data_IF_672438512145
#
_entry.id   IF_672438512145
#
_cell.length_a   1.000
_cell.length_b   1.000
_cell.length_c   1.000
_cell.angle_alpha   90.00
_cell.angle_beta   90.00
_cell.angle_gamma   90.00
#
_symmetry.space_group_name_H-M   'P 1'
#
loop_
_entity.id
_entity.type
_entity.pdbx_description
1 polymer ?
#
# COMPACT_ATOMS: atom_id res chain seq x y z
N UNK A 1 -19.68 20.93 6.40
CA UNK A 1 -18.55 21.30 5.69
C UNK A 1 -17.02 21.20 6.57
N UNK A 2 -16.95 20.23 7.31
CA UNK A 2 -15.80 20.01 8.57
C UNK A 2 -14.59 20.87 7.75
N UNK A 3 -13.79 21.37 8.34
CA UNK A 3 -12.47 21.72 8.05
C UNK A 3 -11.35 20.27 8.18
N UNK A 4 -11.32 19.91 6.83
CA UNK A 4 -10.22 18.50 7.17
C UNK A 4 -8.95 19.40 7.25
N UNK A 5 -8.20 19.23 8.55
CA UNK A 5 -6.97 19.73 8.85
C UNK A 5 -5.87 19.83 7.24
N UNK A 6 -5.29 21.66 7.63
CA UNK A 6 -4.33 21.24 6.31
C UNK A 6 -3.26 20.82 7.18
N UNK A 7 -2.92 19.74 6.09
CA UNK A 7 -1.46 19.30 6.11
C UNK A 7 -0.23 20.26 6.21
N UNK A 8 1.26 19.22 6.09
CA UNK A 8 2.28 20.06 6.21
C UNK A 8 1.92 20.20 4.62
N UNK A 9 2.05 19.76 3.58
CA UNK A 9 2.01 20.05 2.23
C UNK A 9 0.49 20.84 1.74
N UNK A 10 -0.31 21.23 2.57
CA UNK A 10 -1.25 22.29 2.42
C UNK A 10 -2.02 21.64 1.46
N UNK A 11 -2.56 20.35 1.39
CA UNK A 11 -3.08 19.46 0.81
C UNK A 11 -4.55 19.17 1.80
N UNK A 12 -5.30 18.78 1.51
CA UNK A 12 -6.20 18.23 2.17
C UNK A 12 -5.93 16.63 3.06
N UNK A 13 -6.32 16.33 3.55
CA UNK A 13 -5.69 15.12 5.02
C UNK A 13 -6.20 13.50 3.97
N UNK A 14 -7.51 14.04 3.17
CA UNK A 14 -8.10 12.67 2.64
C UNK A 14 -7.36 12.56 0.89
N UNK A 15 -6.95 13.97 0.48
CA UNK A 15 -5.85 13.85 -1.22
C UNK A 15 -4.83 13.10 -0.63
N UNK A 16 -4.14 13.79 0.60
CA UNK A 16 -2.77 12.97 0.97
C UNK A 16 -2.58 11.59 1.38
N UNK A 17 -4.00 11.36 1.96
CA UNK A 17 -3.56 9.90 2.25
C UNK A 17 -3.86 9.01 1.08
N UNK A 18 -4.85 9.36 -0.01
CA UNK A 18 -5.00 8.72 -1.08
C UNK A 18 -3.92 8.92 -2.32
N UNK A 19 -3.08 9.95 -1.81
CA UNK A 19 -2.13 9.72 -3.26
C UNK A 19 -0.84 8.75 -1.95
N UNK A 20 -0.94 8.78 -1.11
CA UNK A 20 0.19 8.01 -0.55
C UNK A 20 -0.25 6.51 -0.93
N UNK A 21 -1.50 5.92 -0.57
CA UNK A 21 -1.74 4.91 -0.85
C UNK A 21 -1.68 4.36 -2.20
N UNK A 22 -2.58 5.12 -2.95
CA UNK A 22 -2.54 5.16 -4.45
C UNK A 22 -1.19 4.77 -5.26
N UNK A 23 -0.46 5.75 -5.01
CA UNK A 23 1.16 5.43 -5.54
C UNK A 23 1.99 4.13 -4.79
N UNK A 24 1.18 3.70 -3.93
CA UNK A 24 1.93 2.68 -3.00
C UNK A 24 3.51 3.29 -2.62
N UNK A 25 4.81 2.59 -3.21
CA UNK A 25 6.24 2.44 -2.76
C UNK A 25 6.28 4.39 -2.64
N UNK A 26 6.08 4.89 -3.97
CA UNK A 26 6.22 6.37 -4.77
C UNK A 26 5.46 7.67 -3.55
N UNK A 27 4.13 7.05 -3.88
CA UNK A 27 3.85 8.16 -2.94
C UNK A 27 3.66 8.04 -1.51
N UNK A 28 3.75 6.97 -1.07
CA UNK A 28 4.23 6.40 0.49
C UNK A 28 5.51 7.56 0.91
N UNK A 29 6.29 6.83 0.39
CA UNK A 29 7.43 7.52 0.61
C UNK A 29 7.62 9.11 0.28
N UNK A 30 6.85 9.83 -0.57
CA UNK A 30 7.05 10.71 -0.72
C UNK A 30 6.12 11.69 0.26
N UNK A 31 5.13 11.18 0.48
CA UNK A 31 3.90 11.39 1.80
C UNK A 31 4.81 11.84 3.15
N UNK A 32 5.13 10.67 3.52
CA UNK A 32 5.63 10.25 4.71
C UNK A 32 7.23 11.07 5.35
N UNK A 33 8.02 11.43 4.10
CA UNK A 33 9.22 12.69 3.90
C UNK A 33 8.32 14.41 4.27
N UNK A 34 6.65 14.36 3.64
CA UNK A 34 7.01 15.83 3.34
C UNK A 34 6.44 16.08 4.73
N UNK A 35 5.27 15.48 5.02
CA UNK A 35 3.96 15.21 5.91
C UNK A 35 4.97 15.14 7.23
N UNK A 36 4.77 15.90 7.87
CA UNK A 36 5.41 16.38 9.63
C UNK A 36 3.98 16.47 10.53
N UNK A 37 3.03 17.08 10.05
CA UNK A 37 2.02 17.62 11.19
C UNK A 37 0.97 16.35 11.46
N UNK A 38 0.26 15.67 10.03
CA UNK A 38 -0.95 14.77 10.52
C UNK A 38 -0.18 13.57 10.79
N UNK A 39 -0.43 12.88 11.78
CA UNK A 39 0.04 11.79 12.31
C UNK A 39 -1.05 10.41 11.30
N UNK A 40 -1.75 10.82 10.59
CA UNK A 40 -2.97 9.74 10.13
C UNK A 40 -2.80 9.66 8.88
N UNK A 41 -2.01 11.08 8.00
CA UNK A 41 -1.40 10.67 6.53
C UNK A 41 -0.07 10.21 7.07
N UNK A 42 0.34 10.02 7.92
CA UNK A 42 1.84 9.20 8.30
C UNK A 42 1.71 7.84 8.24
N UNK A 43 1.00 7.65 8.46
CA UNK A 43 0.60 5.99 9.03
C UNK A 43 -0.07 5.55 7.78
N UNK A 44 -0.55 6.21 6.86
CA UNK A 44 -0.89 5.74 5.63
C UNK A 44 -0.05 5.29 4.48
N UNK A 45 1.16 6.41 4.36
CA UNK A 45 2.05 6.85 3.95
C UNK A 45 3.23 5.49 4.59
N UNK A 46 3.68 5.26 5.56
CA UNK A 46 4.39 3.90 6.35
C UNK A 46 3.40 2.38 5.76
N UNK A 47 2.07 2.69 5.97
CA UNK A 47 1.29 1.70 4.90
C UNK A 47 1.73 1.31 3.65
N UNK A 48 1.79 2.37 3.22
CA UNK A 48 2.00 2.39 1.34
C UNK A 48 3.49 1.71 0.99
N UNK A 49 4.37 2.27 2.03
CA UNK A 49 5.53 2.19 1.55
C UNK A 49 5.98 0.79 2.20
N UNK A 50 5.32 -0.28 3.10
CA UNK A 50 5.51 -1.68 3.71
C UNK A 50 4.75 -2.34 2.27
N UNK A 51 3.47 -1.87 2.25
CA UNK A 51 3.08 -2.67 0.49
C UNK A 51 3.78 -2.76 -0.01
N UNK A 52 4.49 -1.51 -0.57
CA UNK A 52 5.37 -0.85 -1.87
C UNK A 52 6.48 -2.35 -1.62
N UNK A 53 7.03 -2.44 -0.69
CA UNK A 53 8.42 -3.24 -0.31
C UNK A 53 7.84 -4.64 -0.48
N UNK A 54 6.62 -5.00 0.05
CA UNK A 54 6.10 -6.62 0.02
C UNK A 54 5.72 -6.81 -1.38
N UNK A 55 5.34 -6.30 -2.15
CA UNK A 55 5.01 -6.36 -3.55
C UNK A 55 6.44 -6.43 -4.14
N UNK A 56 7.18 -5.44 -4.25
CA UNK A 56 8.52 -5.62 -5.17
C UNK A 56 8.76 -7.01 -5.09
N UNK A 57 9.07 -7.26 -3.43
CA UNK A 57 9.79 -8.85 -2.86
C UNK A 57 9.03 -9.90 -3.77
N UNK A 58 7.84 -9.72 -3.73
CA UNK A 58 6.93 -11.13 -3.88
C UNK A 58 7.09 -10.94 -5.46
N UNK A 59 6.93 -9.44 -6.47
CA UNK A 59 6.82 -9.98 -7.58
C UNK A 59 8.64 -10.90 -8.22
N UNK A 60 9.30 -9.37 -7.42
CA UNK A 60 10.76 -10.14 -7.84
C UNK A 60 10.97 -11.88 -7.85
N UNK A 61 9.94 -12.51 -6.59
CA UNK A 61 10.33 -13.73 -6.45
C UNK A 61 9.24 -14.22 -7.08
N UNK A 62 8.37 -14.21 -8.10
CA UNK A 62 7.24 -14.63 -9.25
C UNK A 62 8.05 -14.72 -10.44
N UNK A 63 8.81 -13.57 -10.32
CA UNK A 63 9.62 -13.16 -12.24
C UNK A 63 10.50 -14.29 -12.07
N UNK A 64 11.32 -15.01 -11.01
CA UNK A 64 12.53 -15.70 -11.06
C UNK A 64 11.37 -17.34 -10.97
N UNK A 65 11.03 -17.48 -10.24
CA UNK A 65 9.78 -18.88 -9.96
C UNK A 65 9.41 -18.90 -11.77
N UNK A 66 8.79 -18.15 -12.48
CA UNK A 66 8.38 -18.19 -13.71
C UNK A 66 9.20 -18.44 -15.00
N UNK A 67 10.47 -17.77 -14.74
CA UNK A 67 11.16 -17.91 -15.78
C UNK A 67 12.20 -19.80 -15.36
N UNK A 68 12.11 -20.38 -14.37
CA UNK A 68 12.42 -21.68 -13.65
C UNK A 68 11.35 -22.42 -14.14
N UNK A 69 10.08 -22.05 -14.18
CA UNK A 69 8.85 -22.83 -14.64
C UNK A 69 8.71 -22.92 -15.78
N UNK A 70 9.16 -21.65 -16.90
CA UNK A 70 8.89 -21.86 -18.15
C UNK A 70 9.81 -22.75 -19.06
N UNK A 71 11.21 -23.45 -18.26
CA UNK A 71 12.40 -23.73 -18.33
C UNK A 71 11.78 -25.22 -18.16
N UNK A 72 10.99 -25.48 -18.13
CA UNK A 72 10.19 -26.80 -17.38
C UNK A 72 8.78 -27.03 -18.63
N UNK A 73 7.97 -28.26 -18.41
CA UNK A 73 7.21 -29.17 -19.20
C UNK A 73 5.98 -27.60 -19.46
N UNK A 74 5.26 -27.79 -20.22
CA UNK A 74 4.15 -26.86 -20.20
C UNK A 74 3.27 -27.05 -19.31
N UNK A 75 2.82 -28.28 -18.62
CA UNK A 75 1.96 -28.65 -17.16
C UNK A 75 2.25 -27.69 -16.45
N UNK A 76 3.71 -27.42 -16.23
CA UNK A 76 4.07 -26.94 -14.84
C UNK A 76 4.20 -25.09 -15.17
N UNK A 77 3.97 -24.62 -16.36
CA UNK A 77 4.24 -23.30 -16.73
C UNK A 77 2.62 -23.16 -16.45
N UNK A 78 1.93 -23.43 -17.11
CA UNK A 78 0.29 -23.20 -16.89
C UNK A 78 -0.24 -23.36 -15.60
N UNK A 79 0.47 -24.13 -14.70
CA UNK A 79 -0.11 -24.17 -13.51
C UNK A 79 0.52 -23.07 -12.42
N UNK A 80 1.75 -22.59 -12.74
CA UNK A 80 2.66 -21.62 -12.21
C UNK A 80 1.67 -20.43 -12.41
N UNK A 81 1.44 -20.39 -13.90
CA UNK A 81 0.41 -18.61 -14.31
C UNK A 81 -0.84 -18.74 -13.52
N UNK A 82 -1.31 -19.86 -13.60
CA UNK A 82 -2.73 -19.55 -12.03
C UNK A 82 -2.39 -19.05 -10.86
N UNK A 83 -1.50 -19.58 -10.79
CA UNK A 83 -0.96 -19.41 -9.18
C UNK A 83 -0.75 -18.00 -9.16
N UNK A 84 0.21 -17.28 -10.05
CA UNK A 84 0.31 -15.83 -10.07
C UNK A 84 -0.74 -15.07 -10.49
N UNK A 85 -1.58 -15.57 -11.58
CA UNK A 85 -3.07 -14.66 -11.62
C UNK A 85 -3.61 -14.39 -10.07
N UNK A 86 -3.98 -15.43 -9.34
CA UNK A 86 -4.46 -15.53 -8.05
C UNK A 86 -3.83 -14.73 -7.33
N UNK A 87 -2.38 -14.70 -6.86
CA UNK A 87 -1.36 -14.14 -5.96
C UNK A 87 -1.98 -12.38 -6.61
N UNK A 88 -1.85 -11.98 -7.76
CA UNK A 88 -1.98 -11.00 -8.69
C UNK A 88 -3.24 -10.18 -7.95
N UNK A 89 -4.47 -11.13 -8.06
CA UNK A 89 -5.39 -10.65 -7.72
C UNK A 89 -5.97 -10.09 -6.33
N UNK A 90 -5.44 -11.17 -5.63
CA UNK A 90 -5.31 -10.98 -4.32
C UNK A 90 -4.82 -9.40 -3.67
N UNK A 91 -3.69 -9.46 -4.68
CA UNK A 91 -2.97 -7.92 -4.56
C UNK A 91 -3.64 -6.64 -5.12
N UNK A 92 -4.66 -7.03 -5.93
CA UNK A 92 -5.35 -6.32 -6.56
C UNK A 92 -5.95 -5.75 -5.24
N UNK A 93 -6.92 -6.71 -4.88
CA UNK A 93 -8.18 -6.28 -3.53
C UNK A 93 -7.98 -5.55 -2.54
N UNK A 94 -6.40 -5.81 -2.17
CA UNK A 94 -5.55 -5.43 -0.88
C UNK A 94 -5.11 -4.05 -1.23
N UNK A 95 -5.01 -3.60 -2.82
CA UNK A 95 -4.72 -2.83 -2.74
C UNK A 95 -5.53 -1.53 -3.08
N UNK A 96 -6.76 -2.16 -3.34
CA UNK A 96 -8.04 -1.65 -3.53
C UNK A 96 -8.73 -1.21 -1.77
N UNK A 97 -8.69 -1.87 -1.14
CA UNK A 97 -8.62 -1.85 -0.01
C UNK A 97 -8.37 -0.78 0.98
N UNK A 98 -6.78 -0.75 0.21
CA UNK A 98 -5.90 0.25 1.44
C UNK A 98 -6.36 1.56 1.13
N UNK A 99 -6.51 2.24 -0.02
CA UNK A 99 -6.47 3.34 -0.93
C UNK A 99 -8.27 4.18 -0.53
N UNK A 100 -8.98 2.41 -0.58
CA UNK A 100 -10.67 3.16 -0.14
C UNK A 100 -10.71 3.20 1.20
N UNK A 101 -10.25 2.94 2.10
CA UNK A 101 -9.75 2.71 3.56
C UNK A 101 -9.51 4.17 4.05
N UNK A 102 -8.44 5.29 3.07
CA UNK A 102 -7.87 6.27 3.29
C UNK A 102 -9.26 7.25 2.84
N UNK A 103 -9.43 6.86 2.22
CA UNK A 103 -11.09 8.11 1.63
C UNK A 103 -12.14 8.19 2.64
N UNK A 104 -12.78 6.64 2.88
CA UNK A 104 -13.69 6.31 3.54
C UNK A 104 -12.92 7.27 5.06
N UNK A 105 -12.19 7.06 5.73
CA UNK A 105 -12.04 7.27 7.44
C UNK A 105 -10.94 8.69 7.47
N UNK A 106 -10.96 9.23 5.79
CA UNK A 106 -10.14 10.29 6.33
C UNK A 106 -10.91 11.63 6.81
N UNK A 107 -12.21 11.50 6.88
CA UNK A 107 -12.56 12.87 7.91
C UNK A 107 -12.99 11.94 8.96
N UNK A 108 -12.85 10.93 9.70
CA UNK A 108 -12.48 10.51 11.25
C UNK A 108 -10.49 10.64 11.25
N UNK A 109 -10.11 10.82 10.61
CA UNK A 109 -8.99 10.75 10.70
C UNK A 109 -8.43 9.37 11.51
N UNK A 110 -9.51 8.12 11.77
CA UNK A 110 -9.02 6.25 12.29
C UNK A 110 -8.49 6.02 11.32
N UNK A 111 -6.77 5.71 11.48
CA UNK A 111 -6.31 4.77 10.43
C UNK A 111 -6.99 3.38 11.05
N UNK A 112 -7.17 2.72 9.98
CA UNK A 112 -7.91 1.43 10.12
C UNK A 112 -7.26 0.87 8.36
N UNK A 113 -5.75 -0.16 9.03
CA UNK A 113 -5.39 -1.25 8.02
C UNK A 113 -5.54 -2.62 8.10
N UNK A 114 -5.00 -3.90 7.49
CA UNK A 114 -5.22 -4.27 7.64
C UNK A 114 -4.49 -5.20 8.77
N UNK A 115 -4.73 -5.95 9.89
CA UNK A 115 -4.58 -6.44 11.17
C UNK A 115 -2.92 -7.00 10.95
N UNK A 116 -2.07 -6.29 11.26
CA UNK A 116 -0.91 -7.14 11.73
C UNK A 116 0.24 -5.81 10.84
N UNK A 117 0.10 -5.17 10.04
CA UNK A 117 0.46 -4.15 9.13
C UNK A 117 0.04 -2.84 9.98
N UNK A 118 -0.89 -2.44 10.60
CA UNK A 118 -1.63 -1.27 10.78
C UNK A 118 -0.86 -0.93 12.35
N UNK A 119 -0.56 -1.92 12.85
CA UNK A 119 0.04 -1.18 14.30
C UNK A 119 1.53 -1.20 13.87
N UNK A 120 2.40 -1.46 13.17
CA UNK A 120 3.81 -1.35 12.37
C UNK A 120 3.99 0.24 12.08
N UNK A 121 2.77 0.47 11.16
CA UNK A 121 2.48 1.86 10.02
C UNK A 121 2.63 2.85 11.16
N UNK A 122 1.71 2.60 12.21
CA UNK A 122 1.26 3.86 13.49
C UNK A 122 2.15 3.66 14.12
N UNK A 123 2.99 2.81 14.55
CA UNK A 123 4.48 3.05 15.41
C UNK A 123 5.42 3.67 14.45
N UNK A 124 5.22 3.46 13.06
CA UNK A 124 6.62 4.04 12.31
C UNK A 124 6.29 6.03 12.27
N UNK A 125 4.95 5.53 12.40
CA UNK A 125 4.45 7.67 12.04
C UNK A 125 4.63 8.33 13.35
N UNK A 126 4.62 7.57 14.40
CA UNK A 126 4.79 8.43 15.85
C UNK A 126 6.05 8.40 16.12
N UNK A 127 7.17 8.24 15.12
CA UNK A 127 8.81 8.38 15.46
C UNK A 127 9.27 9.42 14.59
#
# INVERSE_FOLDING_TARGET
MSETGTTSCGLPVIVEAFLAEFFCLIGGIIVFVLEKTNIYCKAHAANAIIWGIIYCIMWVALIIAGAIAGAAARVVSTIFSIICAIIGFIWFIIWIFNWLMALLKANSEEFFAVPGISSFALKWAEK
#
